data_IF_382256435060
#
_entry.id   IF_382256435060
#
_cell.length_a   1.000
_cell.length_b   1.000
_cell.length_c   1.000
_cell.angle_alpha   90.00
_cell.angle_beta   90.00
_cell.angle_gamma   90.00
#
_symmetry.space_group_name_H-M   'P 1'
#
loop_
_entity.id
_entity.type
_entity.pdbx_description
1 polymer ?
#
# COMPACT_ATOMS: atom_id res chain seq x y z
N UNK A 1 8.11 0.19 -27.40
CA UNK A 1 7.66 -0.65 -28.71
C UNK A 1 7.30 -2.03 -28.29
N UNK A 2 7.53 -3.09 -26.88
CA UNK A 2 7.09 -3.78 -26.89
C UNK A 2 5.75 -3.65 -25.88
N UNK A 3 5.96 -2.99 -24.98
CA UNK A 3 4.43 -2.55 -24.55
C UNK A 3 2.97 -1.92 -25.57
N UNK A 4 3.52 -1.17 -26.34
CA UNK A 4 2.63 -1.01 -28.07
C UNK A 4 2.14 -2.71 -28.99
N UNK A 5 3.40 -3.36 -28.55
CA UNK A 5 2.90 -4.69 -29.37
C UNK A 5 1.64 -5.43 -28.71
N UNK A 6 2.30 -5.73 -27.19
CA UNK A 6 1.28 -6.15 -26.47
C UNK A 6 -0.35 -5.94 -26.32
N UNK A 7 -0.39 -4.53 -26.58
CA UNK A 7 -1.74 -3.61 -26.29
C UNK A 7 -2.42 -3.92 -27.19
N UNK A 8 -1.61 -3.61 -28.74
CA UNK A 8 -2.47 -4.66 -29.69
C UNK A 8 -2.52 -5.84 -29.91
N UNK A 9 -2.14 -6.47 -29.33
CA UNK A 9 -2.66 -8.40 -29.34
C UNK A 9 -3.61 -8.29 -28.49
N UNK A 10 -3.57 -7.80 -26.94
CA UNK A 10 -4.96 -7.62 -26.36
C UNK A 10 -5.53 -7.16 -26.75
N UNK A 11 -6.30 -5.84 -27.27
CA UNK A 11 -7.12 -5.42 -28.20
C UNK A 11 -7.61 -6.13 -29.42
N UNK A 12 -6.54 -7.19 -29.70
CA UNK A 12 -7.17 -7.68 -30.82
C UNK A 12 -7.68 -9.10 -30.67
N UNK A 13 -7.26 -9.72 -29.81
CA UNK A 13 -7.07 -10.85 -29.10
C UNK A 13 -7.51 -11.02 -28.02
N UNK A 14 -8.09 -9.89 -27.19
CA UNK A 14 -8.86 -10.14 -25.81
C UNK A 14 -7.26 -11.03 -24.87
N UNK A 15 -7.98 -11.26 -23.76
CA UNK A 15 -6.99 -12.21 -22.73
C UNK A 15 -6.09 -13.44 -23.10
N UNK A 16 -5.11 -12.78 -22.98
CA UNK A 16 -3.75 -13.89 -23.27
C UNK A 16 -2.63 -14.18 -22.31
N UNK A 17 -2.11 -15.40 -22.68
CA UNK A 17 -1.27 -15.71 -21.32
C UNK A 17 0.29 -15.36 -22.02
N UNK A 18 0.53 -15.08 -20.77
CA UNK A 18 2.65 -14.19 -21.20
C UNK A 18 3.27 -15.61 -22.81
N UNK A 19 2.91 -16.94 -22.35
CA UNK A 19 3.41 -17.93 -23.95
C UNK A 19 2.46 -17.67 -25.18
N UNK A 20 1.49 -17.07 -24.96
CA UNK A 20 0.96 -16.27 -26.03
C UNK A 20 1.36 -15.08 -26.85
N UNK A 21 2.00 -14.36 -25.82
CA UNK A 21 2.99 -12.78 -26.71
C UNK A 21 3.71 -12.75 -26.79
N UNK A 22 4.46 -14.68 -26.13
CA UNK A 22 6.14 -15.12 -26.79
C UNK A 22 5.72 -15.67 -28.05
N UNK A 23 4.66 -16.62 -28.18
CA UNK A 23 4.42 -16.77 -29.54
C UNK A 23 4.10 -16.37 -30.72
N UNK A 24 3.10 -14.77 -30.25
CA UNK A 24 3.27 -13.28 -30.91
C UNK A 24 4.14 -12.94 -31.35
N UNK A 25 5.12 -12.88 -30.87
CA UNK A 25 7.15 -12.30 -31.01
C UNK A 25 6.32 -11.15 -31.17
N UNK A 26 5.67 -10.28 -29.85
CA UNK A 26 5.74 -9.57 -28.85
C UNK A 26 6.75 -8.64 -28.71
N UNK A 27 8.04 -9.36 -28.36
CA UNK A 27 9.32 -9.28 -28.52
C UNK A 27 10.69 -10.42 -27.61
N UNK A 28 11.48 -9.86 -27.17
CA UNK A 28 11.98 -10.66 -26.20
C UNK A 28 11.74 -10.79 -24.92
N UNK A 29 11.84 -12.42 -23.97
CA UNK A 29 11.36 -12.35 -22.49
C UNK A 29 11.28 -10.96 -22.23
N UNK A 30 12.47 -10.45 -21.67
CA UNK A 30 12.91 -9.23 -20.84
C UNK A 30 11.81 -7.99 -21.36
N UNK A 31 11.78 -8.17 -22.48
CA UNK A 31 10.86 -7.13 -23.20
C UNK A 31 9.34 -6.63 -22.93
N UNK A 32 8.90 -8.31 -23.00
CA UNK A 32 7.73 -8.46 -22.74
C UNK A 32 7.18 -8.56 -21.56
N UNK A 33 8.42 -9.23 -20.01
CA UNK A 33 8.21 -8.50 -19.16
C UNK A 33 8.23 -7.31 -18.61
N UNK A 34 9.02 -6.25 -19.14
CA UNK A 34 9.30 -4.93 -19.13
C UNK A 34 7.80 -4.28 -19.44
N UNK A 35 7.45 -4.75 -20.56
CA UNK A 35 6.54 -3.92 -21.39
C UNK A 35 4.78 -4.39 -20.73
N UNK A 36 4.58 -5.78 -20.20
CA UNK A 36 3.59 -5.82 -19.64
C UNK A 36 3.61 -4.90 -18.00
N UNK A 37 5.09 -4.87 -17.40
CA UNK A 37 4.97 -4.22 -16.17
C UNK A 37 4.72 -2.50 -16.20
N UNK A 38 4.85 -1.93 -17.61
CA UNK A 38 4.54 -0.43 -17.93
C UNK A 38 2.98 -0.72 -18.21
N UNK A 39 2.12 -1.56 -19.24
CA UNK A 39 1.24 -0.95 -19.32
C UNK A 39 0.07 -1.38 -17.87
N UNK A 40 1.10 -2.39 -16.72
CA UNK A 40 0.39 -2.51 -15.39
C UNK A 40 0.35 -0.49 -14.86
N UNK A 41 1.85 -0.48 -14.89
CA UNK A 41 1.88 1.14 -14.05
C UNK A 41 1.16 2.06 -14.40
N UNK A 42 0.47 1.91 -15.81
CA UNK A 42 -0.59 2.88 -16.62
C UNK A 42 -2.09 2.55 -16.02
N UNK A 43 -1.82 1.37 -15.54
CA UNK A 43 -3.28 0.75 -15.50
C UNK A 43 -4.00 0.48 -16.47
N UNK A 44 -3.13 -0.18 -17.20
CA UNK A 44 -4.01 -0.20 -18.92
C UNK A 44 -4.22 -1.88 -18.97
N UNK A 45 -3.47 -2.81 -18.33
CA UNK A 45 -3.54 -3.82 -17.91
C UNK A 45 -3.55 -4.35 -16.64
N UNK A 46 -4.63 -5.80 -16.47
CA UNK A 46 -4.04 -6.55 -15.43
C UNK A 46 -4.00 -7.94 -15.48
N UNK A 47 -3.55 -8.89 -14.49
CA UNK A 47 -3.55 -10.10 -14.54
C UNK A 47 -4.34 -10.85 -13.78
N UNK A 48 -5.10 -12.08 -14.14
CA UNK A 48 -5.90 -12.76 -13.23
C UNK A 48 -5.39 -14.16 -12.03
N UNK A 49 -3.61 -13.31 -12.04
CA UNK A 49 -2.63 -14.01 -10.78
C UNK A 49 -2.06 -13.04 -10.25
N UNK A 50 -1.36 -12.79 -8.92
CA UNK A 50 -0.49 -12.93 -8.49
C UNK A 50 1.05 -13.46 -8.50
N UNK A 51 0.99 -14.14 -9.20
CA UNK A 51 2.32 -15.12 -9.59
C UNK A 51 3.22 -14.42 -10.56
N UNK A 52 2.77 -13.57 -11.06
CA UNK A 52 3.45 -12.57 -11.99
C UNK A 52 4.56 -11.42 -10.87
N UNK A 53 3.69 -10.97 -10.27
CA UNK A 53 3.89 -10.00 -9.02
C UNK A 53 4.79 -10.90 -7.95
N UNK A 54 4.40 -12.03 -7.34
CA UNK A 54 5.29 -12.75 -7.17
C UNK A 54 6.36 -12.54 -7.04
N UNK A 55 7.03 -13.16 -8.37
CA UNK A 55 8.05 -13.00 -9.29
C UNK A 55 8.76 -11.91 -9.57
N UNK A 56 8.30 -11.02 -9.80
CA UNK A 56 8.87 -9.14 -9.44
C UNK A 56 9.65 -8.60 -8.34
N UNK A 57 8.66 -9.54 -7.25
CA UNK A 57 9.42 -9.14 -6.18
C UNK A 57 10.51 -9.61 -5.72
N UNK A 58 11.05 -11.22 -6.14
CA UNK A 58 11.75 -12.27 -5.52
C UNK A 58 13.58 -11.27 -5.91
N UNK A 59 14.00 -11.27 -5.52
CA UNK A 59 15.61 -10.87 -5.17
C UNK A 59 16.14 -11.57 -6.28
N UNK A 60 16.96 -10.81 -6.87
CA UNK A 60 17.33 -10.75 -8.24
C UNK A 60 18.93 -11.97 -7.90
N UNK A 61 18.80 -12.20 -6.07
CA UNK A 61 19.81 -13.44 -6.14
C UNK A 61 19.48 -14.55 -5.66
N UNK A 62 18.10 -14.67 -5.59
CA UNK A 62 17.23 -15.67 -5.66
C UNK A 62 16.88 -16.16 -6.74
N UNK A 63 16.82 -14.91 -7.81
CA UNK A 63 16.39 -15.51 -8.90
C UNK A 63 17.58 -16.12 -9.96
N UNK A 64 18.56 -15.89 -9.69
CA UNK A 64 19.95 -16.37 -10.21
C UNK A 64 19.98 -17.78 -9.64
N UNK A 65 19.95 -17.99 -8.82
CA UNK A 65 20.29 -19.43 -7.72
C UNK A 65 19.69 -20.86 -8.37
N UNK A 66 18.60 -20.41 -9.16
CA UNK A 66 17.90 -21.30 -10.41
C UNK A 66 18.68 -20.91 -11.67
N UNK A 67 20.00 -21.26 -11.97
CA UNK A 67 20.75 -21.89 -12.85
C UNK A 67 19.89 -23.31 -13.67
N UNK A 68 19.15 -23.62 -14.53
CA UNK A 68 19.01 -25.04 -15.16
C UNK A 68 20.43 -25.71 -15.22
N UNK A 69 20.75 -26.16 -14.15
CA UNK A 69 22.37 -26.65 -13.98
C UNK A 69 22.08 -28.01 -12.49
N UNK A 70 21.71 -27.63 -11.47
CA UNK A 70 21.48 -28.64 -10.62
C UNK A 70 20.80 -29.48 -10.11
N UNK A 71 20.37 -30.07 -10.71
CA UNK A 71 19.24 -31.01 -10.36
C UNK A 71 18.95 -32.26 -11.23
N UNK A 72 19.41 -32.73 -11.68
CA UNK A 72 19.74 -34.02 -12.57
C UNK A 72 18.80 -35.57 -12.09
N UNK A 73 18.23 -35.35 -11.04
CA UNK A 73 17.45 -36.25 -10.17
C UNK A 73 15.94 -36.12 -9.85
N UNK A 74 15.25 -35.09 -10.18
CA UNK A 74 13.99 -35.76 -10.22
C UNK A 74 13.02 -35.00 -11.30
N UNK A 75 12.01 -35.44 -11.50
CA UNK A 75 11.16 -36.17 -12.55
C UNK A 75 11.61 -36.72 -13.98
N UNK A 76 10.38 -37.71 -14.24
CA UNK A 76 10.68 -38.44 -15.88
C UNK A 76 9.21 -37.57 -16.03
N UNK A 77 8.45 -36.25 -15.41
CA UNK A 77 7.65 -35.94 -16.49
C UNK A 77 7.86 -34.55 -16.55
N UNK A 78 8.78 -34.12 -18.16
CA UNK A 78 10.03 -33.28 -18.73
C UNK A 78 9.20 -32.27 -18.87
N UNK A 79 7.73 -31.93 -19.03
CA UNK A 79 7.14 -30.76 -19.75
C UNK A 79 6.83 -29.31 -18.73
N UNK A 80 6.53 -29.67 -17.68
CA UNK A 80 5.69 -29.11 -16.97
C UNK A 80 6.98 -28.23 -16.15
N UNK A 81 8.08 -28.54 -15.50
CA UNK A 81 9.07 -27.96 -14.81
C UNK A 81 9.76 -26.37 -15.48
N UNK A 82 9.66 -26.64 -16.57
CA UNK A 82 10.28 -24.96 -17.42
C UNK A 82 9.09 -24.19 -17.45
N UNK A 83 8.03 -24.23 -18.10
CA UNK A 83 6.65 -23.72 -17.75
C UNK A 83 6.52 -22.95 -16.51
N UNK A 84 6.60 -23.48 -15.46
CA UNK A 84 6.28 -22.86 -14.16
C UNK A 84 6.82 -21.50 -13.37
N UNK A 85 7.49 -21.22 -14.97
CA UNK A 85 8.62 -19.93 -14.39
C UNK A 85 8.26 -18.93 -15.30
N UNK A 86 7.22 -18.64 -16.22
CA UNK A 86 6.59 -17.74 -17.27
C UNK A 86 5.79 -16.61 -15.84
N UNK A 87 5.55 -15.21 -16.18
CA UNK A 87 4.84 -14.50 -15.40
C UNK A 87 3.35 -15.58 -15.67
N UNK A 88 2.93 -15.70 -15.00
CA UNK A 88 1.81 -17.05 -14.96
C UNK A 88 0.55 -16.08 -14.34
N UNK A 89 -0.54 -16.80 -15.49
CA UNK A 89 -2.21 -15.12 -15.72
C UNK A 89 -2.40 -14.87 -16.75
N UNK A 90 -3.40 -14.65 -17.23
CA UNK A 90 -3.98 -14.00 -18.29
C UNK A 90 -3.61 -12.49 -17.96
N UNK A 91 -3.28 -12.35 -18.90
CA UNK A 91 -3.16 -11.01 -18.95
C UNK A 91 -4.34 -10.27 -20.28
N UNK A 92 -5.07 -9.25 -19.34
CA UNK A 92 -6.26 -8.47 -19.60
C UNK A 92 -6.01 -7.22 -19.54
N UNK A 93 -6.93 -6.52 -20.33
CA UNK A 93 -7.14 -5.09 -21.11
C UNK A 93 -8.12 -4.62 -19.63
N UNK A 94 -7.77 -4.07 -18.71
CA UNK A 94 -8.60 -3.21 -17.87
C UNK A 94 -9.25 -2.26 -19.03
N UNK A 95 -10.39 -2.56 -18.86
CA UNK A 95 -11.71 -1.37 -19.63
C UNK A 95 -11.36 0.10 -19.22
N UNK A 96 -11.20 0.62 -20.50
CA UNK A 96 -11.45 2.08 -20.40
C UNK A 96 -11.99 2.93 -19.41
N UNK A 97 -10.98 3.29 -18.49
CA UNK A 97 -11.32 3.71 -16.93
C UNK A 97 -12.34 4.39 -17.14
N UNK A 98 -13.74 4.09 -16.39
CA UNK A 98 -14.86 5.07 -15.91
C UNK A 98 -14.11 5.84 -15.44
N UNK A 99 -13.39 6.06 -14.72
CA UNK A 99 -12.31 7.27 -13.70
C UNK A 99 -11.42 8.17 -15.05
N UNK A 100 -12.02 8.22 -15.84
CA UNK A 100 -11.81 9.35 -17.10
C UNK A 100 -12.76 11.00 -16.80
N UNK A 101 -13.15 10.16 -16.11
CA UNK A 101 -14.76 11.29 -16.04
C UNK A 101 -14.40 11.93 -14.40
N UNK A 102 -13.90 10.97 -13.05
CA UNK A 102 -13.49 11.24 -12.27
C UNK A 102 -12.42 12.61 -11.55
N UNK A 103 -13.12 13.92 -11.01
CA UNK A 103 -12.94 15.10 -10.73
C UNK A 103 -11.95 14.74 -10.05
N UNK A 104 -10.35 15.60 -10.19
CA UNK A 104 -9.18 15.66 -8.90
C UNK A 104 -10.40 16.20 -7.61
N UNK A 105 -11.24 16.36 -7.46
CA UNK A 105 -11.60 16.76 -5.99
C UNK A 105 -12.61 15.63 -5.78
N UNK A 106 -13.34 15.12 -6.38
CA UNK A 106 -13.66 13.87 -5.80
C UNK A 106 -12.39 12.84 -5.67
N UNK A 107 -11.34 12.28 -6.21
CA UNK A 107 -10.20 11.76 -5.62
C UNK A 107 -9.52 12.44 -4.68
N UNK A 108 -9.67 13.59 -4.26
CA UNK A 108 -9.06 14.42 -3.07
C UNK A 108 -10.13 13.90 -2.04
N UNK A 109 -11.44 13.77 -2.22
CA UNK A 109 -12.29 13.79 -0.98
C UNK A 109 -12.29 12.12 -0.17
N UNK A 110 -12.38 11.64 -1.50
CA UNK A 110 -12.09 10.28 -1.21
C UNK A 110 -10.99 9.99 -0.81
N UNK A 111 -9.96 10.23 -0.31
CA UNK A 111 -8.57 10.49 -0.03
C UNK A 111 -8.73 10.70 1.46
N UNK A 112 -9.41 12.06 1.62
CA UNK A 112 -9.47 13.03 2.71
C UNK A 112 -10.23 12.00 4.05
N UNK A 113 -11.49 11.24 3.21
CA UNK A 113 -11.98 10.01 4.07
C UNK A 113 -11.46 9.03 4.63
N UNK A 114 -10.55 8.56 3.39
CA UNK A 114 -9.54 7.31 4.10
C UNK A 114 -8.87 7.64 5.17
N UNK A 115 -8.17 8.74 4.70
CA UNK A 115 -7.35 9.00 6.00
C UNK A 115 -8.07 9.26 6.98
N UNK A 116 -9.31 9.86 6.98
CA UNK A 116 -9.87 10.21 8.23
C UNK A 116 -10.44 9.02 8.93
N UNK A 117 -10.65 8.20 7.99
CA UNK A 117 -10.77 6.55 8.84
C UNK A 117 -9.90 5.90 9.17
N UNK A 118 -8.83 6.33 8.62
CA UNK A 118 -6.91 5.66 9.15
C UNK A 118 -6.66 6.38 10.90
N UNK A 119 -6.92 7.51 10.54
CA UNK A 119 -6.15 8.01 11.56
C UNK A 119 -7.32 9.00 12.86
N UNK A 120 -8.45 9.09 12.20
CA UNK A 120 -9.61 9.39 13.28
C UNK A 120 -9.43 11.36 13.21
N UNK A 121 -8.19 11.49 13.29
CA UNK A 121 -7.67 13.03 13.47
C UNK A 121 -6.58 13.33 11.96
N UNK A 122 -6.90 14.44 10.74
CA UNK A 122 -5.98 14.44 10.21
C UNK A 122 -5.62 15.86 9.87
N UNK A 123 -3.93 15.71 9.76
CA UNK A 123 -3.56 17.45 9.79
C UNK A 123 -2.28 16.78 8.85
N UNK A 124 -1.54 18.07 8.71
CA UNK A 124 -0.67 17.86 7.50
C UNK A 124 0.44 16.45 7.77
N UNK A 125 1.00 17.04 9.14
CA UNK A 125 2.55 16.37 8.95
C UNK A 125 1.88 14.35 9.40
N UNK A 126 0.46 13.91 9.68
CA UNK A 126 0.04 12.57 9.51
C UNK A 126 0.37 12.46 7.90
N UNK A 127 -0.18 13.56 7.49
CA UNK A 127 -0.45 12.98 5.67
C UNK A 127 1.11 13.04 5.02
N UNK A 128 1.83 13.58 5.38
CA UNK A 128 3.05 13.82 4.93
C UNK A 128 4.03 12.16 5.13
N UNK A 129 3.39 11.36 5.70
CA UNK A 129 3.96 9.89 5.96
C UNK A 129 2.80 9.06 5.16
N UNK A 130 2.53 9.31 4.95
CA UNK A 130 1.46 8.55 3.66
C UNK A 130 1.73 8.84 2.28
N UNK A 131 1.77 8.09 0.89
CA UNK A 131 2.42 7.88 -0.04
C UNK A 131 1.25 8.46 -0.98
N UNK A 132 0.54 9.52 -0.60
CA UNK A 132 -0.60 10.06 -0.96
C UNK A 132 0.00 10.92 -2.49
N UNK A 133 -0.42 10.59 -3.55
CA UNK A 133 -0.09 11.18 -4.46
C UNK A 133 -1.16 12.75 -4.74
N UNK A 134 -1.79 13.73 -3.51
CA UNK A 134 -2.39 14.58 -3.31
C UNK A 134 -2.03 15.25 -2.79
N UNK A 135 -1.73 16.84 -3.56
CA UNK A 135 -1.37 17.97 -2.43
C UNK A 135 -2.12 18.15 -1.49
N UNK A 136 -1.58 18.68 -0.17
CA UNK A 136 -2.02 18.79 1.09
C UNK A 136 -3.29 20.17 0.55
N UNK A 137 -2.95 20.81 -0.11
CA UNK A 137 -3.82 21.84 -0.59
C UNK A 137 -5.70 21.25 -1.03
N UNK A 138 -4.86 20.66 -1.93
CA UNK A 138 -6.47 19.75 -2.10
C UNK A 138 -6.89 18.98 -1.08
N UNK A 139 -6.56 18.75 -0.27
CA UNK A 139 -7.32 17.59 0.74
C UNK A 139 -7.59 18.57 1.51
N UNK A 140 -7.39 19.76 2.15
CA UNK A 140 -7.78 20.72 2.69
C UNK A 140 -8.80 21.50 2.12
N UNK A 141 -9.16 21.52 0.68
CA UNK A 141 -10.72 22.42 0.02
C UNK A 141 -11.78 21.23 0.32
N UNK A 142 -11.20 19.49 -0.02
CA UNK A 142 -11.92 18.60 0.49
C UNK A 142 -12.30 18.63 1.80
N UNK A 143 -11.56 18.43 3.15
CA UNK A 143 -11.82 18.46 4.30
C UNK A 143 -12.81 20.08 4.49
N UNK A 144 -12.97 21.04 4.02
CA UNK A 144 -13.83 21.94 4.42
C UNK A 144 -14.88 22.06 3.53
N UNK A 145 -14.97 21.17 2.52
CA UNK A 145 -16.03 21.13 1.73
C UNK A 145 -16.81 20.29 2.68
N UNK A 146 -15.84 18.79 2.93
CA UNK A 146 -16.58 17.66 4.09
C UNK A 146 -17.31 18.78 5.46
N UNK A 147 -16.47 19.64 5.99
CA UNK A 147 -16.38 19.95 6.81
C UNK A 147 -18.26 20.79 6.48
N UNK A 148 -18.24 22.14 5.51
CA UNK A 148 -19.64 22.40 5.22
C UNK A 148 -20.68 21.49 5.46
N UNK A 149 -20.39 20.27 5.01
CA UNK A 149 -21.92 19.53 4.78
C UNK A 149 -22.08 18.57 6.40
N UNK A 150 -21.28 19.18 7.28
CA UNK A 150 -21.46 18.04 8.66
C UNK A 150 -20.29 16.91 8.67
N UNK A 151 -19.45 16.51 8.08
CA UNK A 151 -19.51 14.67 7.78
C UNK A 151 -18.04 14.97 8.46
N UNK A 152 -17.33 16.23 8.62
CA UNK A 152 -16.45 15.85 9.39
C UNK A 152 -16.22 17.73 10.31
N UNK A 153 -15.31 17.48 10.90
CA UNK A 153 -15.45 18.98 11.66
C UNK A 153 -13.94 19.19 12.08
N UNK A 154 -13.39 20.50 11.60
CA UNK A 154 -12.46 21.22 11.76
C UNK A 154 -12.50 22.00 13.01
N UNK A 155 -10.80 21.68 13.72
CA UNK A 155 -10.51 22.04 14.70
C UNK A 155 -9.39 22.04 15.69
N UNK A 156 -8.88 22.01 16.44
CA UNK A 156 -7.46 21.73 17.20
C UNK A 156 -8.17 20.40 18.12
N UNK A 157 -7.41 19.53 17.68
CA UNK A 157 -7.99 18.01 18.79
C UNK A 157 -6.27 17.70 18.78
N UNK A 158 -4.90 17.63 18.54
CA UNK A 158 -3.57 17.31 18.49
C UNK A 158 -2.78 19.10 19.12
N UNK A 159 -2.24 19.17 20.89
CA UNK A 159 -1.48 19.97 20.97
C UNK A 159 -0.15 19.70 20.36
N UNK A 160 0.34 20.61 19.88
CA UNK A 160 1.88 20.57 19.05
C UNK A 160 1.83 20.87 18.44
N UNK A 161 0.85 20.40 17.52
CA UNK A 161 1.06 20.62 15.96
C UNK A 161 0.01 21.89 15.42
N UNK A 162 0.87 22.43 14.46
CA UNK A 162 0.31 23.73 13.66
C UNK A 162 -0.61 23.38 12.58
N UNK A 163 -1.42 24.46 11.99
CA UNK A 163 -2.50 24.49 11.27
C UNK A 163 -3.72 23.90 11.45
N UNK A 164 -4.55 23.62 10.26
CA UNK A 164 -6.17 23.23 10.53
C UNK A 164 -6.15 21.54 10.66
N UNK A 165 -6.76 21.14 11.49
CA UNK A 165 -6.84 19.79 11.72
C UNK A 165 -8.54 19.27 11.52
N UNK A 166 -8.66 18.23 10.93
CA UNK A 166 -10.12 17.49 10.69
C UNK A 166 -9.89 16.71 11.21
N UNK A 167 -10.99 16.00 11.79
CA UNK A 167 -11.65 14.63 12.69
C UNK A 167 -13.26 13.84 12.36
N UNK A 168 -13.62 13.26 12.42
CA UNK A 168 -14.94 12.37 12.40
C UNK A 168 -15.96 12.94 13.37
N UNK A 169 -17.17 13.51 13.45
CA UNK A 169 -17.92 13.77 14.59
C UNK A 169 -17.79 12.66 15.93
N UNK A 170 -17.60 11.66 15.14
CA UNK A 170 -17.05 9.98 16.38
C UNK A 170 -15.66 10.06 16.82
N UNK A 171 -15.06 10.36 16.26
CA UNK A 171 -13.10 10.37 16.89
C UNK A 171 -13.42 12.09 17.82
N UNK A 172 -14.06 12.61 17.24
CA UNK A 172 -14.06 13.82 18.57
C UNK A 172 -15.30 13.30 19.68
N UNK A 173 -15.96 12.79 19.44
CA UNK A 173 -16.62 12.24 20.62
C UNK A 173 -16.50 11.17 21.22
N UNK A 174 -15.41 10.12 20.80
CA UNK A 174 -14.57 9.11 21.30
C UNK A 174 -13.29 10.07 22.38
N UNK A 175 -12.49 10.82 21.08
CA UNK A 175 -11.38 11.56 22.01
C UNK A 175 -12.30 12.51 23.46
N UNK A 176 -13.54 13.13 23.37
CA UNK A 176 -13.85 13.16 24.58
C UNK A 176 -14.35 12.82 25.68
N UNK A 177 -15.18 11.40 25.34
CA UNK A 177 -14.87 9.95 26.35
C UNK A 177 -13.89 9.32 26.72
N UNK A 178 -13.12 9.51 26.36
CA UNK A 178 -11.44 8.68 26.45
C UNK A 178 -10.89 10.07 28.06
N UNK A 179 -11.05 11.45 27.49
CA UNK A 179 -10.04 12.36 28.21
C UNK A 179 -11.18 12.33 29.72
N UNK A 180 -12.42 11.94 29.80
CA UNK A 180 -13.18 11.37 31.13
C UNK A 180 -12.77 10.53 31.62
N UNK A 181 -12.47 9.37 31.36
CA UNK A 181 -12.18 8.28 31.58
C UNK A 181 -10.48 8.53 32.38
N UNK A 182 -10.63 7.37 33.58
CA UNK A 182 -9.66 7.62 34.65
C UNK A 182 -8.29 6.67 34.00
N UNK A 183 -7.34 6.48 33.92
CA UNK A 183 -6.15 5.49 33.40
C UNK A 183 -6.92 4.03 34.05
N UNK A 184 -6.46 2.97 33.43
CA UNK A 184 -6.74 1.92 34.00
C UNK A 184 -5.38 0.88 34.16
N UNK A 185 -4.25 1.14 33.09
CA UNK A 185 -3.07 0.91 33.06
C UNK A 185 -3.95 -0.54 31.82
N UNK A 186 -4.46 0.03 30.66
CA UNK A 186 -5.01 -0.96 29.62
C UNK A 186 -3.26 -0.74 28.65
N UNK A 187 -2.95 -1.69 28.36
CA UNK A 187 -1.76 -2.36 27.56
C UNK A 187 -2.44 -2.76 26.20
N UNK A 188 -1.45 -2.02 25.37
CA UNK A 188 -2.09 -2.57 23.82
C UNK A 188 -0.86 -2.65 23.01
N UNK A 189 -0.59 -3.35 23.00
CA UNK A 189 0.73 -3.81 21.54
C UNK A 189 0.48 -3.75 20.73
N UNK A 190 0.89 -3.08 19.53
CA UNK A 190 0.74 -2.67 18.00
C UNK A 190 2.29 -3.51 17.60
N UNK A 191 2.09 -4.03 16.19
CA UNK A 191 3.04 -3.77 15.49
C UNK A 191 3.82 -2.80 15.03
N UNK A 192 5.36 -2.54 14.95
CA UNK A 192 6.12 -1.13 14.46
C UNK A 192 5.70 -1.12 13.06
N UNK A 193 5.56 -2.02 11.88
CA UNK A 193 4.79 -1.52 11.00
C UNK A 193 3.53 -1.76 10.77
N UNK A 194 2.47 -1.28 11.46
CA UNK A 194 1.62 -0.75 11.40
C UNK A 194 1.20 0.88 11.29
N UNK A 195 0.65 1.05 10.16
CA UNK A 195 0.35 2.92 9.81
C UNK A 195 0.13 3.43 11.41
N UNK A 196 -0.23 3.43 12.33
CA UNK A 196 -0.57 3.87 13.91
C UNK A 196 0.62 3.84 14.54
N UNK A 197 1.72 3.17 13.91
CA UNK A 197 3.12 3.63 14.68
C UNK A 197 3.07 4.67 14.37
N UNK A 198 2.70 5.67 15.18
CA UNK A 198 3.44 7.59 15.49
C UNK A 198 4.48 7.46 16.55
N UNK A 199 4.49 6.89 16.90
CA UNK A 199 5.91 6.93 18.09
C UNK A 199 7.37 7.93 17.44
N UNK A 200 7.68 8.52 18.28
CA UNK A 200 8.48 10.41 17.80
C UNK A 200 8.05 11.14 16.53
N UNK A 201 6.66 10.75 16.30
CA UNK A 201 6.39 12.18 15.33
C UNK A 201 5.05 12.68 16.05
N UNK A 202 4.03 11.84 16.74
CA UNK A 202 3.00 12.38 17.38
C UNK A 202 2.91 12.43 18.93
N UNK A 203 3.96 11.60 19.70
CA UNK A 203 4.37 11.62 20.84
C UNK A 203 5.85 11.81 20.83
N UNK A 204 5.80 12.02 21.94
CA UNK A 204 7.57 12.06 22.71
C UNK A 204 8.25 11.51 22.26
N UNK A 205 9.43 10.98 22.24
CA UNK A 205 9.94 10.27 21.99
C UNK A 205 11.13 9.18 21.02
N UNK A 206 11.72 8.84 20.84
CA UNK A 206 12.76 8.47 19.57
C UNK A 206 11.67 7.43 18.83
N UNK A 207 11.80 7.89 17.49
CA UNK A 207 10.98 7.11 16.65
C UNK A 207 11.63 5.54 16.52
N UNK A 208 10.23 4.72 16.95
CA UNK A 208 10.03 3.37 16.31
C UNK A 208 10.70 2.90 15.16
N UNK A 209 11.53 2.54 14.33
CA UNK A 209 11.63 2.03 12.90
C UNK A 209 10.27 0.94 12.77
N UNK A 210 9.84 1.10 11.18
CA UNK A 210 8.87 -0.24 10.78
C UNK A 210 9.50 -1.07 10.40
N UNK A 211 9.97 -2.09 11.25
CA UNK A 211 10.45 -3.31 11.30
C UNK A 211 9.25 -4.33 11.99
N UNK A 212 8.68 -5.98 11.06
CA UNK A 212 7.86 -6.39 11.50
C UNK A 212 8.45 -6.77 12.59
N UNK A 213 9.61 -6.88 13.70
CA UNK A 213 10.07 -7.89 14.64
C UNK A 213 9.59 -6.96 15.68
N UNK A 214 9.48 -5.67 15.49
CA UNK A 214 9.24 -4.62 16.66
C UNK A 214 8.09 -4.24 16.43
N UNK A 215 7.73 -4.16 17.54
CA UNK A 215 6.39 -3.89 18.58
C UNK A 215 6.36 -2.39 19.61
N UNK A 216 4.97 -2.03 19.45
CA UNK A 216 5.05 -0.28 20.51
C UNK A 216 3.71 -1.32 20.82
N UNK A 217 4.36 -0.48 22.76
CA UNK A 217 3.26 -0.86 23.41
C UNK A 217 2.49 0.60 24.27
N UNK A 218 1.42 0.84 23.84
CA UNK A 218 0.61 1.43 24.69
C UNK A 218 0.20 1.36 26.26
N UNK A 219 0.09 2.26 26.54
CA UNK A 219 0.05 2.12 28.26
C UNK A 219 -1.08 3.55 28.47
N UNK A 220 -2.74 2.77 28.81
CA UNK A 220 -3.84 4.19 28.49
C UNK A 220 -3.11 5.25 27.73
N UNK A 221 -3.18 4.89 26.00
CA UNK A 221 -2.98 5.50 24.72
C UNK A 221 -1.36 6.15 24.70
N UNK A 222 -0.78 6.15 25.72
CA UNK A 222 0.83 6.67 25.92
C UNK A 222 1.84 5.49 25.24
N UNK A 223 2.61 6.09 24.93
CA UNK A 223 3.43 5.04 24.31
C UNK A 223 4.66 4.42 25.02
N UNK A 224 4.79 3.66 25.31
CA UNK A 224 5.79 3.21 26.80
C UNK A 224 7.49 2.69 25.89
N UNK A 225 8.55 3.73 25.74
CA UNK A 225 9.37 4.06 25.09
C UNK A 225 10.02 2.08 25.46
N UNK A 226 10.88 1.50 24.37
CA UNK A 226 11.37 0.45 24.63
C UNK A 226 12.55 0.40 26.12
N UNK A 227 12.91 -0.21 26.48
CA UNK A 227 13.48 0.06 27.93
C UNK A 227 14.69 0.13 27.18
N UNK A 228 16.05 0.69 27.17
CA UNK A 228 16.86 -0.24 26.79
C UNK A 228 17.77 -0.94 27.33
N UNK A 229 16.83 -1.92 28.48
CA UNK A 229 16.55 -3.49 28.74
C UNK A 229 15.81 -3.82 27.78
N UNK A 230 16.48 -5.15 27.34
CA UNK A 230 15.77 -6.29 27.11
C UNK A 230 15.81 -6.47 25.69
N UNK A 231 16.75 -6.92 25.00
CA UNK A 231 17.30 -7.81 24.16
C UNK A 231 17.04 -9.18 25.26
N UNK A 232 15.99 -9.63 25.21
CA UNK A 232 16.15 -11.19 24.89
C UNK A 232 14.76 -11.75 25.48
N UNK A 233 14.44 -12.76 24.87
CA UNK A 233 13.43 -14.26 25.06
C UNK A 233 11.89 -13.94 24.90
N UNK A 234 11.54 -14.19 24.13
CA UNK A 234 10.70 -15.35 23.83
C UNK A 234 10.04 -15.70 22.48
N UNK A 235 10.27 -17.36 22.22
CA UNK A 235 10.22 -18.50 21.20
C UNK A 235 8.70 -17.87 21.02
#
# INVERSE_FOLDING_TARGET
>A
EAARKILALLESQGALFYGDLENANAGLPTQIEDGLWELVSLGIVSADSFQALRERMRPSSRRRRRRPGASRFRSRFGIAASRALLPSGRWTLLPASPWQEVKRDEIAEAWAGQLLERYGVVFRDVVQRERVGIPWRELLQAFRRMEARGTTRGGRFVTGYYGEQYAKPEAVDAIRRVRKQEPQGERVRVSAVDPLNLVGILTEGARIPSIHTNHVLFVDGQAELPSAAGRHADD
#
